data_IF_452190380140
#
_entry.id   IF_452190380140
#
_cell.length_a   1.000
_cell.length_b   1.000
_cell.length_c   1.000
_cell.angle_alpha   90.00
_cell.angle_beta   90.00
_cell.angle_gamma   90.00
#
_symmetry.space_group_name_H-M   'P 1'
#
loop_
_entity.id
_entity.type
_entity.pdbx_description
1 polymer ?
#
# COMPACT_ATOMS: atom_id res chain seq x y z
N UNK A 1 -6.55 -12.34 -11.97
CA UNK A 1 -6.64 -13.71 -12.11
C UNK A 1 -5.15 -13.87 -11.70
N UNK A 2 -4.80 -14.99 -11.23
CA UNK A 2 -3.56 -15.52 -10.42
C UNK A 2 -2.69 -15.94 -11.62
N UNK A 3 -1.65 -16.69 -11.33
CA UNK A 3 -0.11 -16.93 -12.73
C UNK A 3 -1.19 -18.38 -12.55
N UNK A 4 -2.13 -18.89 -12.31
CA UNK A 4 -2.38 -20.59 -12.25
C UNK A 4 -4.08 -20.50 -13.11
N UNK A 5 -4.41 -18.91 -13.19
CA UNK A 5 -5.54 -18.69 -13.94
C UNK A 5 -6.61 -19.26 -13.28
N UNK A 6 -7.09 -19.61 -12.33
CA UNK A 6 -8.16 -20.36 -11.72
C UNK A 6 -8.68 -19.63 -10.47
N UNK A 7 -8.21 -18.75 -9.88
CA UNK A 7 -8.63 -17.91 -9.20
C UNK A 7 -8.37 -16.31 -9.11
N UNK A 8 -9.68 -15.75 -8.31
CA UNK A 8 -9.95 -14.07 -8.56
C UNK A 8 -9.59 -13.99 -7.15
N UNK A 9 -8.89 -12.60 -6.79
CA UNK A 9 -9.02 -12.16 -5.34
C UNK A 9 -9.80 -10.91 -5.30
N UNK A 10 -10.28 -10.79 -4.20
CA UNK A 10 -11.68 -9.46 -3.87
C UNK A 10 -11.62 -9.40 -2.23
N UNK A 11 -11.19 -8.21 -2.15
CA UNK A 11 -11.58 -7.25 -0.95
C UNK A 11 -13.25 -8.33 -0.56
N UNK A 12 -13.09 -7.87 0.68
CA UNK A 12 -14.16 -8.93 1.69
C UNK A 12 -14.81 -7.34 2.68
N UNK A 13 -16.31 -7.78 2.91
CA UNK A 13 -16.72 -6.65 3.86
C UNK A 13 -16.09 -6.79 5.36
N UNK A 14 -16.30 -5.40 5.94
CA UNK A 14 -15.86 -5.59 7.76
C UNK A 14 -16.09 -6.66 8.36
N UNK A 15 -17.63 -6.83 8.34
CA UNK A 15 -18.07 -7.86 9.30
C UNK A 15 -17.43 -8.90 9.04
N UNK A 16 -17.25 -10.02 7.54
CA UNK A 16 -16.33 -11.01 7.33
C UNK A 16 -14.74 -10.60 8.02
N UNK A 17 -14.51 -9.78 7.39
CA UNK A 17 -13.24 -9.69 7.96
C UNK A 17 -12.75 -9.25 9.55
N UNK A 18 -13.86 -8.91 10.08
CA UNK A 18 -13.49 -8.85 11.65
C UNK A 18 -13.71 -10.75 12.11
N UNK A 19 -14.53 -11.58 11.88
CA UNK A 19 -14.67 -12.80 11.83
C UNK A 19 -13.34 -13.72 12.05
N UNK A 20 -12.49 -13.01 11.46
CA UNK A 20 -10.94 -14.07 11.44
C UNK A 20 -9.85 -13.21 11.95
N UNK A 21 -9.96 -12.23 12.34
CA UNK A 21 -9.33 -11.44 13.41
C UNK A 21 -9.16 -11.88 14.91
N UNK A 22 -8.15 -12.08 15.64
CA UNK A 22 -7.54 -11.77 17.16
C UNK A 22 -8.83 -10.17 17.47
N UNK A 23 -9.58 -10.84 18.28
CA UNK A 23 -10.95 -10.10 19.02
C UNK A 23 -10.39 -8.77 19.92
N UNK A 24 -8.79 -9.34 20.05
CA UNK A 24 -8.20 -8.08 20.76
C UNK A 24 -7.02 -7.41 19.76
N UNK A 25 -7.07 -7.58 18.91
CA UNK A 25 -6.67 -6.62 17.72
C UNK A 25 -6.92 -5.24 17.97
N UNK A 26 -6.14 -4.14 17.80
CA UNK A 26 -6.22 -2.92 17.85
C UNK A 26 -7.22 -2.72 16.01
N UNK A 27 -7.96 -2.06 15.95
CA UNK A 27 -8.76 -1.90 14.62
C UNK A 27 -8.46 -0.42 14.11
N UNK A 28 -7.59 -0.05 13.21
CA UNK A 28 -7.44 1.06 12.88
C UNK A 28 -8.63 2.19 12.53
N UNK A 29 -8.41 3.17 13.09
CA UNK A 29 -9.43 4.54 12.79
C UNK A 29 -9.04 5.41 11.02
N UNK A 30 -10.11 5.72 10.60
CA UNK A 30 -9.94 6.44 9.51
C UNK A 30 -8.62 7.46 9.49
N UNK A 31 -8.18 8.10 8.79
CA UNK A 31 -6.94 9.54 9.01
C UNK A 31 -7.20 10.07 7.57
N UNK A 32 -6.39 11.10 7.92
CA UNK A 32 -5.79 11.84 6.50
C UNK A 32 -7.16 12.80 5.85
N UNK A 33 -6.99 14.26 4.89
CA UNK A 33 -8.01 14.58 4.36
C UNK A 33 -9.13 13.69 3.87
N UNK A 34 -8.92 12.62 3.51
CA UNK A 34 -10.59 11.81 2.83
C UNK A 34 -11.14 11.48 3.72
N UNK A 35 -10.37 11.00 4.89
CA UNK A 35 -10.96 10.11 6.41
C UNK A 35 -11.43 8.75 5.78
N UNK A 36 -10.04 7.98 5.35
CA UNK A 36 -10.28 6.53 4.76
C UNK A 36 -9.21 6.50 5.71
N UNK A 37 -9.16 5.01 5.21
CA UNK A 37 -8.03 3.67 6.29
C UNK A 37 -8.50 2.78 6.83
N UNK A 38 -10.18 3.07 7.53
CA UNK A 38 -10.45 2.26 8.61
C UNK A 38 -10.75 1.06 8.44
N UNK A 39 -10.08 0.02 9.13
CA UNK A 39 -10.35 -1.10 9.37
C UNK A 39 -11.57 -2.01 10.13
N UNK A 40 -12.05 -3.29 10.02
CA UNK A 40 -11.14 -4.08 9.49
C UNK A 40 -11.31 -4.38 7.81
N UNK A 41 -9.99 -4.90 7.24
CA UNK A 41 -10.19 -5.29 6.14
C UNK A 41 -9.65 -6.69 6.03
N UNK A 42 -10.24 -7.69 4.59
CA UNK A 42 -9.78 -8.45 4.49
C UNK A 42 -9.74 -9.18 2.73
N UNK A 43 -9.02 -10.25 2.81
CA UNK A 43 -8.74 -10.88 1.19
C UNK A 43 -9.57 -12.09 1.03
N UNK A 44 -10.49 -12.22 0.00
CA UNK A 44 -10.45 -14.27 -0.24
C UNK A 44 -10.47 -14.36 -2.03
N UNK A 45 -10.26 -15.41 -1.63
CA UNK A 45 -10.01 -15.88 -3.41
C UNK A 45 -11.57 -16.85 -3.77
N UNK A 46 -11.25 -16.64 -4.97
CA UNK A 46 -12.72 -17.49 -5.55
C UNK A 46 -12.10 -18.29 -6.76
N UNK A 47 -12.57 -19.89 -6.83
CA UNK A 47 -11.97 -20.82 -7.88
C UNK A 47 -12.80 -20.22 -8.65
N UNK A 48 -11.99 -19.94 -9.94
CA UNK A 48 -13.31 -19.81 -11.02
C UNK A 48 -14.12 -20.60 -11.93
N UNK A 49 -13.69 -21.63 -11.67
CA UNK A 49 -14.35 -23.10 -12.43
C UNK A 49 -15.28 -23.91 -11.32
N UNK A 50 -14.69 -23.63 -9.90
CA UNK A 50 -15.83 -24.04 -9.13
C UNK A 50 -16.83 -23.43 -7.91
N UNK A 51 -16.30 -22.05 -7.85
CA UNK A 51 -16.81 -21.27 -7.39
C UNK A 51 -16.78 -21.14 -5.93
N UNK A 52 -15.86 -22.10 -5.73
CA UNK A 52 -15.12 -22.15 -4.50
C UNK A 52 -14.74 -21.01 -3.69
N UNK A 53 -14.61 -20.05 -2.59
CA UNK A 53 -14.44 -18.79 -1.74
C UNK A 53 -13.77 -19.09 -0.84
N UNK A 54 -12.57 -19.01 -0.51
CA UNK A 54 -11.36 -19.32 0.77
C UNK A 54 -11.22 -18.17 1.22
N UNK A 55 -11.40 -17.58 2.53
CA UNK A 55 -10.31 -16.71 3.20
C UNK A 55 -8.83 -16.57 2.99
N UNK A 56 -8.62 -15.83 2.45
CA UNK A 56 -6.89 -15.11 2.58
C UNK A 56 -6.46 -14.61 3.86
N UNK A 57 -6.51 -13.50 4.13
CA UNK A 57 -6.17 -12.79 5.07
C UNK A 57 -7.39 -11.68 5.39
N UNK A 58 -7.40 -11.31 7.35
CA UNK A 58 -8.39 -10.11 7.42
C UNK A 58 -6.78 -9.08 7.99
N UNK A 59 -6.84 -7.78 8.00
CA UNK A 59 -5.95 -7.22 8.92
C UNK A 59 -6.70 -6.37 9.09
N UNK A 60 -6.23 -5.33 10.59
CA UNK A 60 -6.98 -4.26 10.90
C UNK A 60 -7.28 -2.56 10.83
N UNK A 61 -7.01 -2.53 9.14
CA UNK A 61 -6.92 -1.39 8.34
C UNK A 61 -7.84 -1.72 6.78
N UNK A 62 -8.10 -1.00 6.49
CA UNK A 62 -8.69 -1.02 5.24
C UNK A 62 -7.46 -1.78 4.11
N UNK A 63 -8.07 -2.72 3.08
CA UNK A 63 -7.65 -2.86 1.98
C UNK A 63 -8.16 -2.60 0.66
N UNK A 64 -6.92 -2.41 -0.23
CA UNK A 64 -7.12 -1.52 -1.02
C UNK A 64 -6.04 -2.12 -2.01
N UNK A 65 -6.01 -1.97 -3.30
CA UNK A 65 -5.47 -2.25 -4.59
C UNK A 65 -4.94 -3.50 -4.47
N UNK A 66 -6.00 -4.49 -4.42
CA UNK A 66 -5.32 -6.15 -4.32
C UNK A 66 -4.82 -6.61 -6.14
N UNK A 67 -3.61 -6.96 -5.91
CA UNK A 67 -3.08 -7.37 -6.79
C UNK A 67 -2.19 -8.64 -7.28
N UNK A 68 -2.62 -9.64 -7.94
CA UNK A 68 -2.07 -11.01 -7.88
C UNK A 68 -0.97 -11.14 -8.82
N UNK A 69 0.62 -11.74 -8.43
CA UNK A 69 1.73 -11.58 -9.26
C UNK A 69 1.49 -13.05 -10.02
N UNK A 70 1.03 -12.20 -11.31
CA UNK A 70 0.85 -13.49 -12.56
C UNK A 70 2.25 -14.40 -13.10
N UNK A 71 2.94 -13.91 -11.96
CA UNK A 71 4.31 -15.29 -12.34
C UNK A 71 4.60 -15.87 -11.46
N UNK A 72 4.28 -15.52 -9.95
CA UNK A 72 4.72 -16.36 -8.99
C UNK A 72 2.94 -16.61 -8.74
N UNK A 73 2.36 -18.08 -8.50
CA UNK A 73 1.26 -18.41 -7.88
C UNK A 73 1.04 -18.36 -6.78
N UNK A 74 -0.18 -17.41 -5.85
CA UNK A 74 -0.29 -17.21 -4.94
C UNK A 74 -0.02 -15.78 -4.02
N UNK A 75 1.14 -15.60 -4.88
CA UNK A 75 1.39 -14.14 -4.18
C UNK A 75 0.17 -13.02 -4.62
N UNK A 76 0.36 -12.47 -3.59
CA UNK A 76 -0.82 -11.28 -3.25
C UNK A 76 0.42 -9.89 -2.85
N UNK A 77 -0.14 -8.73 -3.78
CA UNK A 77 0.56 -7.44 -3.39
C UNK A 77 -1.06 -6.85 -2.84
N UNK A 78 -0.65 -6.08 -1.69
CA UNK A 78 -2.06 -4.95 -1.54
C UNK A 78 -1.86 -4.09 -0.82
N UNK A 79 -2.38 -2.96 -0.50
CA UNK A 79 -2.30 -1.56 -0.04
C UNK A 79 -3.48 -1.44 1.55
N UNK A 80 -2.53 -0.57 2.41
CA UNK A 80 -3.62 0.34 3.19
C UNK A 80 -3.97 1.04 2.51
N UNK A 81 -5.53 1.38 2.29
CA UNK A 81 -6.13 2.33 1.58
C UNK A 81 -6.38 3.06 2.30
N UNK A 82 -5.94 4.57 1.71
CA UNK A 82 -5.80 6.00 2.71
C UNK A 82 -5.68 7.02 1.60
N UNK A 83 -6.88 7.99 2.46
CA UNK A 83 -6.64 9.34 1.13
C UNK A 83 -5.63 10.05 1.56
N UNK A 84 -4.01 9.51 2.59
CA UNK A 84 -2.44 10.11 2.45
C UNK A 84 -1.88 9.22 2.74
N UNK A 85 -1.07 9.80 3.32
CA UNK A 85 0.33 9.24 4.09
C UNK A 85 -0.38 7.77 4.87
N UNK A 86 -0.32 6.82 4.69
CA UNK A 86 -0.27 5.94 5.87
C UNK A 86 1.25 5.23 6.53
N UNK A 87 0.81 5.17 7.67
CA UNK A 87 2.28 4.50 8.61
C UNK A 87 2.96 3.21 7.76
N UNK A 88 2.81 2.42 7.20
CA UNK A 88 2.91 1.37 6.38
C UNK A 88 1.63 1.01 5.33
N UNK A 89 2.27 1.23 4.01
CA UNK A 89 1.09 1.19 2.66
C UNK A 89 0.97 -0.09 2.15
N UNK A 90 2.45 -0.84 1.56
CA UNK A 90 2.61 -1.86 0.60
C UNK A 90 2.65 -3.13 1.42
N UNK A 91 1.61 -3.90 1.07
CA UNK A 91 1.72 -5.52 2.05
C UNK A 91 2.16 -6.51 0.83
N UNK A 92 2.50 -7.82 1.14
CA UNK A 92 2.45 -8.87 0.78
C UNK A 92 1.67 -10.00 1.68
N UNK A 93 0.71 -10.85 1.03
CA UNK A 93 0.70 -12.42 1.28
C UNK A 93 0.39 -13.09 0.67
N UNK A 94 1.03 -14.55 1.07
CA UNK A 94 0.49 -15.62 0.16
C UNK A 94 -1.27 -15.95 0.27
N UNK A 95 -1.35 -16.86 -0.75
CA UNK A 95 -3.26 -17.27 -0.97
C UNK A 95 -3.38 -18.09 0.09
N UNK A 96 -2.52 -18.86 0.98
CA UNK A 96 -3.20 -19.63 1.88
C UNK A 96 -3.09 -18.88 3.16
N UNK A 97 -2.70 -17.63 3.22
CA UNK A 97 -2.66 -16.29 4.33
C UNK A 97 -1.59 -16.66 4.97
N UNK A 98 -0.44 -17.16 4.75
CA UNK A 98 0.83 -17.09 5.29
C UNK A 98 1.61 -16.02 4.85
N UNK A 99 2.90 -15.65 5.50
CA UNK A 99 4.12 -14.60 5.06
C UNK A 99 3.31 -13.18 5.01
N UNK A 100 2.38 -12.57 5.49
CA UNK A 100 1.62 -11.58 5.62
C UNK A 100 2.88 -10.71 6.09
N UNK A 101 3.07 -9.46 5.73
CA UNK A 101 4.31 -8.63 5.62
C UNK A 101 4.38 -7.13 4.55
N UNK A 102 5.04 -6.18 5.39
CA UNK A 102 5.27 -5.13 4.55
C UNK A 102 6.08 -5.73 3.25
N UNK A 103 5.95 -5.52 2.48
CA UNK A 103 6.60 -5.33 1.11
C UNK A 103 7.46 -4.13 1.13
N UNK A 104 7.42 -3.65 1.81
CA UNK A 104 8.72 -2.58 1.76
C UNK A 104 8.41 -1.47 2.76
N UNK A 105 9.67 -1.90 3.88
CA UNK A 105 9.00 -1.20 5.25
C UNK A 105 9.43 0.40 5.34
N UNK A 106 8.61 1.43 5.41
CA UNK A 106 8.22 2.58 5.56
C UNK A 106 8.99 3.05 6.41
N UNK A 107 9.53 4.75 6.19
CA UNK A 107 10.12 5.39 7.20
C UNK A 107 9.24 6.53 7.49
N UNK A 108 9.41 7.05 8.58
CA UNK A 108 8.21 8.13 8.92
C UNK A 108 8.26 9.03 7.62
N UNK A 109 9.45 9.46 6.64
CA UNK A 109 10.10 10.15 5.84
C UNK A 109 9.34 9.96 4.50
N UNK A 110 9.03 8.85 4.46
CA UNK A 110 8.62 8.28 2.75
C UNK A 110 6.83 8.30 2.89
N UNK A 111 6.54 8.43 1.92
CA UNK A 111 4.88 8.16 1.70
C UNK A 111 5.07 7.39 0.17
N UNK A 112 4.66 6.23 0.22
CA UNK A 112 4.51 5.15 -0.94
C UNK A 112 3.46 5.29 -1.47
N UNK A 113 3.22 5.22 -3.12
CA UNK A 113 2.21 5.21 -3.36
C UNK A 113 2.34 4.86 -4.78
N UNK A 114 0.74 4.00 -5.61
CA UNK A 114 0.96 3.40 -6.59
C UNK A 114 1.91 2.38 -6.78
N UNK A 115 1.65 1.24 -6.21
CA UNK A 115 2.49 0.07 -6.56
C UNK A 115 2.06 -1.21 -7.49
N UNK A 116 2.39 -1.47 -8.18
CA UNK A 116 2.20 -2.50 -9.37
C UNK A 116 3.69 -3.51 -9.23
N UNK A 117 2.96 -4.50 -9.60
CA UNK A 117 3.58 -6.13 -9.79
C UNK A 117 4.49 -6.46 -11.53
N UNK A 118 5.64 -5.82 -11.39
CA UNK A 118 5.97 -5.85 -12.55
C UNK A 118 6.44 -7.55 -13.38
N UNK A 119 7.49 -7.94 -12.34
CA UNK A 119 7.71 -9.17 -13.04
C UNK A 119 7.42 -10.00 -11.62
N UNK A 120 8.61 -11.46 -11.55
CA UNK A 120 7.92 -12.58 -10.83
C UNK A 120 8.59 -12.10 -9.56
N UNK A 121 9.27 -10.86 -9.25
CA UNK A 121 10.22 -10.41 -8.21
C UNK A 121 10.40 -9.44 -7.86
N UNK A 122 9.44 -8.39 -8.61
CA UNK A 122 9.90 -6.88 -8.87
C UNK A 122 8.39 -6.30 -8.83
N UNK A 123 8.60 -5.23 -7.72
CA UNK A 123 6.85 -4.44 -7.82
C UNK A 123 7.76 -3.00 -7.89
N UNK A 124 7.35 -2.09 -9.13
CA UNK A 124 7.08 -0.86 -9.12
C UNK A 124 6.14 -0.17 -7.92
N UNK A 125 6.91 1.00 -7.45
CA UNK A 125 5.82 1.54 -6.70
C UNK A 125 6.69 3.25 -7.30
N UNK A 126 5.89 4.63 -6.47
CA UNK A 126 5.65 5.81 -6.64
C UNK A 126 6.35 6.20 -4.95
N UNK A 127 7.01 6.52 -4.57
CA UNK A 127 7.47 6.79 -3.30
C UNK A 127 7.77 8.21 -3.54
N UNK A 128 7.60 9.30 -2.11
CA UNK A 128 7.93 10.96 -1.95
C UNK A 128 8.35 10.74 -1.24
N UNK A 129 9.66 11.16 -0.85
CA UNK A 129 10.67 11.27 0.42
C UNK A 129 10.15 12.93 1.01
N UNK A 130 10.59 12.66 2.23
CA UNK A 130 10.34 14.43 3.08
C UNK A 130 11.55 14.25 3.75
N UNK A 131 12.44 15.47 3.72
CA UNK A 131 13.39 15.94 4.01
C UNK A 131 13.28 16.58 5.36
N UNK A 132 13.32 16.85 5.95
CA UNK A 132 13.26 17.97 7.84
C UNK A 132 14.81 18.32 7.40
N UNK A 133 14.31 19.71 6.79
CA UNK A 133 15.44 20.78 6.41
C UNK A 133 15.57 20.98 7.83
N UNK A 134 17.72 21.41 8.23
CA UNK A 134 17.86 21.69 9.06
C UNK A 134 18.71 23.06 8.37
N UNK A 135 18.03 24.46 8.54
CA UNK A 135 18.43 25.61 7.87
C UNK A 135 20.29 26.03 7.96
N UNK A 136 20.43 25.35 8.99
CA UNK A 136 21.90 25.82 9.86
C UNK A 136 22.74 25.07 9.16
N UNK A 137 22.53 23.51 8.59
CA UNK A 137 23.53 22.71 8.12
C UNK A 137 23.18 22.12 6.94
N UNK A 138 21.74 22.20 6.27
CA UNK A 138 21.33 22.22 4.62
C UNK A 138 21.58 23.47 4.22
N UNK A 139 21.98 24.46 4.39
CA UNK A 139 21.38 26.10 3.61
C UNK A 139 22.78 25.95 2.63
N UNK A 140 21.69 26.17 1.14
CA UNK A 140 22.57 25.84 -0.11
C UNK A 140 23.86 26.56 0.19
N UNK A 141 25.07 25.88 -0.44
CA UNK A 141 26.32 26.49 -0.44
C UNK A 141 25.60 27.26 -1.75
N UNK A 142 25.68 28.89 -1.80
CA UNK A 142 25.56 29.93 -2.17
C UNK A 142 25.24 29.35 -3.85
N UNK A 143 23.82 28.93 -4.10
CA UNK A 143 23.65 28.96 -5.66
C UNK A 143 23.11 30.28 -6.46
N UNK A 144 25.02 30.43 -6.84
CA UNK A 144 25.02 31.97 -7.68
C UNK A 144 24.14 31.41 -8.96
N UNK A 145 23.29 31.89 -9.48
CA UNK A 145 22.59 31.81 -10.27
C UNK A 145 21.64 30.90 -10.53
N UNK A 146 21.04 30.53 -10.08
CA UNK A 146 19.28 30.21 -10.39
C UNK A 146 18.39 30.81 -9.66
N UNK A 147 17.58 31.27 -10.17
CA UNK A 147 16.49 32.23 -10.04
C UNK A 147 15.16 31.25 -9.40
N UNK A 148 15.24 30.00 -9.78
CA UNK A 148 14.18 29.24 -9.92
C UNK A 148 14.43 27.84 -8.48
N UNK A 149 13.34 28.75 -7.27
CA UNK A 149 12.87 28.21 -6.51
C UNK A 149 11.55 27.05 -6.61
N UNK A 150 12.01 26.03 -7.14
CA UNK A 150 10.62 25.07 -7.47
C UNK A 150 10.12 25.03 -5.87
N UNK A 151 8.75 25.40 -6.26
CA UNK A 151 8.17 25.13 -5.25
C UNK A 151 7.70 23.61 -4.80
N UNK A 152 7.90 22.73 -3.69
CA UNK A 152 7.81 21.44 -3.30
C UNK A 152 6.52 21.00 -3.50
N UNK A 153 5.31 22.08 -3.25
CA UNK A 153 4.03 21.58 -3.37
C UNK A 153 3.43 22.05 -4.86
N UNK A 154 4.13 22.00 -6.00
CA UNK A 154 3.93 21.87 -6.65
C UNK A 154 5.08 22.18 -7.83
N UNK A 155 5.89 20.69 -8.35
CA UNK A 155 7.07 20.47 -9.11
C UNK A 155 6.93 21.13 -10.20
N UNK A 156 5.71 21.15 -10.95
CA UNK A 156 5.80 21.77 -12.48
C UNK A 156 5.67 23.30 -12.67
N UNK A 157 5.51 24.01 -11.69
CA UNK A 157 5.32 25.38 -11.58
C UNK A 157 6.45 26.62 -11.86
N UNK A 158 7.36 26.89 -12.51
CA UNK A 158 8.06 27.67 -12.71
C UNK A 158 7.54 28.99 -12.01
N UNK A 159 8.32 29.38 -10.57
CA UNK A 159 8.11 30.70 -10.32
C UNK A 159 8.83 31.42 -10.97
N UNK A 160 7.71 32.69 -12.04
CA UNK A 160 7.94 33.73 -12.41
C UNK A 160 8.48 34.99 -11.22
#
# INVERSE_FOLDING_TARGET
LDADEDRVYFRIGKEEAARHLDPNIKIEKSFGPRNMGAGPGGISSMNIKTGEIKHVVSVPFQVGHIQSNIWNPGELVFCWETGGKSPQRTWTVMADGTGLRPLYPESDFEWVTHEAVISKDEVAMAIMGHRKIDIQKDAPVEVTNSTEVRNPQNPGQESN
#
